data_IF_137201425339
#
_entry.id   IF_137201425339
#
_cell.length_a   1.000
_cell.length_b   1.000
_cell.length_c   1.000
_cell.angle_alpha   90.00
_cell.angle_beta   90.00
_cell.angle_gamma   90.00
#
_symmetry.space_group_name_H-M   'P 1'
#
loop_
_entity.id
_entity.type
_entity.pdbx_description
1 polymer ?
#
# COMPACT_ATOMS: atom_id res chain seq x y z
N UNK A 1 -10.66 -8.99 3.12
CA UNK A 1 -10.15 -7.96 1.69
C UNK A 1 -10.41 -6.57 2.80
N UNK A 2 -10.69 -6.28 3.71
CA UNK A 2 -11.04 -5.13 4.04
C UNK A 2 -9.61 -4.00 4.29
N UNK A 3 -8.79 -4.61 4.79
CA UNK A 3 -7.07 -4.15 5.01
C UNK A 3 -6.70 -3.73 3.56
N UNK A 4 -6.75 -4.72 2.24
CA UNK A 4 -5.91 -4.40 1.21
C UNK A 4 -6.99 -2.83 0.86
N UNK A 5 -8.44 -2.71 1.03
CA UNK A 5 -9.53 -2.14 0.20
C UNK A 5 -9.31 -0.72 1.49
N UNK A 6 -8.87 -0.82 2.53
CA UNK A 6 -8.12 0.54 3.16
C UNK A 6 -6.98 0.76 3.18
N UNK A 7 -6.00 0.27 2.54
CA UNK A 7 -4.32 0.41 2.17
C UNK A 7 -4.89 1.63 0.92
N UNK A 8 -5.49 0.66 -0.16
CA UNK A 8 -5.95 1.44 -1.55
C UNK A 8 -6.78 2.65 -1.26
N UNK A 9 -7.44 2.98 -0.41
CA UNK A 9 -8.45 3.94 -0.41
C UNK A 9 -7.72 4.94 0.30
N UNK A 10 -6.58 5.21 1.02
CA UNK A 10 -5.82 5.71 1.33
C UNK A 10 -4.58 6.59 0.34
N UNK A 11 -4.30 5.28 0.13
CA UNK A 11 -3.30 5.73 -1.56
C UNK A 11 -4.06 6.86 -2.43
N UNK A 12 -5.15 6.59 -2.62
CA UNK A 12 -5.86 7.10 -3.73
C UNK A 12 -6.53 8.11 -3.54
N UNK A 13 -6.74 8.20 -1.77
CA UNK A 13 -7.07 9.65 -1.41
C UNK A 13 -5.89 10.29 -1.50
N UNK A 14 -4.46 9.89 -1.29
CA UNK A 14 -3.46 11.26 -1.20
C UNK A 14 -3.20 11.21 -2.74
N UNK A 15 -3.22 10.29 -3.26
CA UNK A 15 -3.24 10.60 -5.00
C UNK A 15 -3.75 11.82 -5.15
N UNK A 16 -5.22 11.94 -4.85
CA UNK A 16 -5.76 13.12 -5.38
C UNK A 16 -5.82 14.02 -4.69
N UNK A 17 -5.05 14.05 -3.33
CA UNK A 17 -4.50 15.69 -3.03
C UNK A 17 -3.74 16.27 -2.91
N UNK A 18 -2.80 15.38 -3.31
CA UNK A 18 -1.32 15.71 -4.54
C UNK A 18 -1.03 16.99 -5.54
N UNK A 19 -2.37 17.51 -5.39
CA UNK A 19 -2.52 18.92 -5.86
C UNK A 19 -1.30 19.94 -5.07
N UNK A 20 -1.57 20.23 -3.70
CA UNK A 20 -0.64 20.50 -2.69
C UNK A 20 0.76 20.01 -2.25
N UNK A 21 1.68 19.80 -2.49
CA UNK A 21 3.04 19.08 -2.40
C UNK A 21 3.74 19.65 -1.07
N UNK A 22 3.88 19.00 0.10
CA UNK A 22 4.79 18.95 0.79
C UNK A 22 5.08 17.65 0.68
N UNK A 23 6.57 16.94 1.28
CA UNK A 23 7.22 15.68 0.73
C UNK A 23 7.02 15.12 2.04
N UNK A 24 7.09 15.53 3.26
CA UNK A 24 6.87 14.51 4.29
C UNK A 24 5.82 14.19 4.24
N UNK A 25 4.93 14.48 4.43
CA UNK A 25 3.47 13.82 4.59
C UNK A 25 3.37 12.31 3.43
N UNK A 26 4.29 12.37 2.44
CA UNK A 26 4.44 11.36 1.59
C UNK A 26 4.97 10.23 2.23
N UNK A 27 5.65 10.39 3.28
CA UNK A 27 6.59 9.04 4.33
C UNK A 27 6.09 9.10 5.02
N UNK A 28 4.69 10.18 5.89
CA UNK A 28 4.53 9.68 7.00
C UNK A 28 2.77 8.28 6.40
N UNK A 29 2.27 8.51 5.27
CA UNK A 29 1.49 8.58 4.35
C UNK A 29 1.87 6.85 3.57
N UNK A 30 2.94 6.93 3.18
CA UNK A 30 3.69 5.51 3.17
C UNK A 30 3.53 4.58 4.37
N UNK A 31 4.26 4.73 5.57
CA UNK A 31 3.94 4.19 7.04
C UNK A 31 2.82 3.90 7.57
N UNK A 32 2.13 4.43 6.91
CA UNK A 32 0.22 4.12 7.32
C UNK A 32 0.01 3.29 6.51
N UNK A 33 0.27 3.06 5.11
CA UNK A 33 -0.09 1.99 4.34
C UNK A 33 0.34 1.23 4.74
N UNK A 34 1.60 0.99 4.76
CA UNK A 34 2.37 -0.24 5.26
C UNK A 34 2.15 -0.96 6.75
N UNK A 35 1.66 -0.17 7.44
CA UNK A 35 1.03 0.02 8.73
C UNK A 35 -0.34 -1.08 8.76
N UNK A 36 -1.51 -0.56 7.63
CA UNK A 36 -2.12 -1.40 7.46
C UNK A 36 -2.32 -2.66 6.45
N UNK A 37 -1.42 -2.31 5.83
CA UNK A 37 -0.97 -3.94 4.97
C UNK A 37 -0.36 -5.31 5.98
N UNK A 38 0.22 -4.55 7.29
CA UNK A 38 1.34 -5.39 8.00
C UNK A 38 -0.01 -6.09 8.97
N UNK A 39 -1.20 -5.52 9.14
CA UNK A 39 -2.32 -6.20 9.24
C UNK A 39 -3.32 -6.82 8.89
N UNK A 40 -3.11 -6.97 7.20
CA UNK A 40 -3.50 -7.76 6.25
C UNK A 40 -3.23 -9.85 6.71
N UNK A 41 -4.77 -10.42 6.17
CA UNK A 41 -4.74 -11.51 6.53
C UNK A 41 -3.54 -12.19 5.44
N UNK A 42 -3.06 -13.56 5.70
CA UNK A 42 -2.37 -14.28 5.06
C UNK A 42 -3.12 -14.27 3.34
N UNK A 43 -4.27 -14.54 3.27
CA UNK A 43 -5.04 -14.27 2.13
C UNK A 43 -4.92 -13.34 1.38
N UNK A 44 -5.13 -11.98 2.13
CA UNK A 44 -4.48 -10.67 1.58
C UNK A 44 -3.92 -10.35 0.68
N UNK A 45 -2.38 -10.82 1.86
CA UNK A 45 -1.09 -10.33 1.67
C UNK A 45 -0.80 -11.52 0.21
N UNK A 46 -1.13 -12.14 -0.10
CA UNK A 46 -1.29 -13.59 -0.99
C UNK A 46 -1.61 -12.57 -2.65
N UNK A 47 -3.05 -12.55 -2.39
CA UNK A 47 -3.92 -11.55 -3.58
C UNK A 47 -3.02 -10.57 -3.87
N UNK A 48 -2.50 -9.70 -2.74
CA UNK A 48 -1.43 -8.38 -3.04
C UNK A 48 -0.50 -9.25 -4.20
N UNK A 49 0.38 -9.89 -3.67
CA UNK A 49 1.33 -10.35 -3.68
C UNK A 49 1.37 -10.94 -5.51
N UNK A 50 0.34 -11.76 -5.39
CA UNK A 50 -0.38 -12.12 -6.83
C UNK A 50 -0.67 -10.64 -7.80
N UNK A 51 -0.99 -9.27 -7.76
CA UNK A 51 -1.48 -8.46 -8.11
C UNK A 51 0.06 -7.45 -8.33
N UNK A 52 0.57 -7.75 -7.36
CA UNK A 52 2.03 -7.40 -7.61
C UNK A 52 2.76 -7.74 -9.08
N UNK A 53 2.91 -8.88 -8.40
CA UNK A 53 3.64 -9.74 -10.12
C UNK A 53 2.72 -9.58 -11.20
N UNK A 54 1.33 -9.60 -11.59
CA UNK A 54 0.85 -8.80 -12.42
C UNK A 54 0.90 -8.26 -13.02
N UNK A 55 1.72 -6.60 -12.33
CA UNK A 55 1.42 -5.65 -12.87
C UNK A 55 3.08 -5.55 -13.14
N UNK A 56 4.08 -6.41 -12.75
CA UNK A 56 5.49 -6.52 -13.36
C UNK A 56 5.94 -5.89 -11.94
N UNK A 57 5.74 -5.22 -10.64
CA UNK A 57 6.49 -4.34 -9.56
C UNK A 57 6.23 -5.79 -8.69
N UNK A 58 7.43 -6.94 -8.90
CA UNK A 58 7.74 -7.85 -8.11
C UNK A 58 8.41 -7.76 -6.94
N UNK A 59 9.35 -6.83 -6.67
CA UNK A 59 10.14 -6.43 -5.28
C UNK A 59 8.90 -5.94 -4.06
N UNK A 60 7.37 -4.97 -4.79
CA UNK A 60 7.02 -3.95 -4.05
C UNK A 60 6.40 -4.27 -3.05
N UNK A 61 6.11 -5.42 -2.50
CA UNK A 61 5.73 -5.85 -1.67
C UNK A 61 6.47 -6.94 -0.25
N UNK A 62 7.89 -6.62 -0.94
CA UNK A 62 9.54 -7.19 -0.26
C UNK A 62 9.44 -5.57 0.62
N UNK A 63 9.41 -4.72 -0.25
CA UNK A 63 9.70 -3.19 0.49
C UNK A 63 9.11 -2.38 1.05
N UNK A 64 7.37 -2.91 1.27
CA UNK A 64 6.25 -2.87 1.96
C UNK A 64 6.58 -3.63 3.53
N UNK A 65 7.77 -4.60 3.34
CA UNK A 65 7.42 -5.39 4.57
C UNK A 65 6.43 -6.37 4.85
N UNK A 66 5.62 -7.25 3.51
CA UNK A 66 4.54 -7.44 4.14
C UNK A 66 5.19 -9.11 3.55
N UNK A 67 6.40 -9.46 2.87
CA UNK A 67 7.07 -10.79 2.72
C UNK A 67 8.03 -10.46 4.00
#
# INVERSE_FOLDING_TARGET
MEVLARALIIACKYINDRSNSDSDEDVALLETIASELGAASEAEKQCLIQAAKALGDETWPEELGIL
#
